data_IF_777130901862
#
_entry.id   IF_777130901862
#
_cell.length_a   1.000
_cell.length_b   1.000
_cell.length_c   1.000
_cell.angle_alpha   90.00
_cell.angle_beta   90.00
_cell.angle_gamma   90.00
#
_symmetry.space_group_name_H-M   'P 1'
#
loop_
_entity.id
_entity.type
_entity.pdbx_description
1 polymer ?
#
# COMPACT_ATOMS: atom_id res chain seq x y z
N UNK A 1 7.21 3.26 -24.71
CA UNK A 1 7.25 3.85 -23.04
C UNK A 1 5.49 4.37 -23.01
N UNK A 2 5.22 4.41 -22.62
CA UNK A 2 3.90 5.21 -22.61
C UNK A 2 3.84 5.50 -21.03
N UNK A 3 4.53 6.81 -20.79
CA UNK A 3 4.34 7.46 -19.25
C UNK A 3 2.98 7.75 -19.05
N UNK A 4 2.51 7.08 -18.40
CA UNK A 4 0.79 7.89 -17.44
C UNK A 4 1.55 9.26 -17.52
N UNK A 5 0.88 9.90 -17.85
CA UNK A 5 1.20 11.60 -17.53
C UNK A 5 0.04 12.27 -17.06
N UNK A 6 0.07 11.32 -15.70
CA UNK A 6 -1.00 11.75 -14.74
C UNK A 6 -0.25 12.66 -13.93
N UNK A 7 -1.60 13.83 -14.06
CA UNK A 7 -1.63 15.27 -12.95
C UNK A 7 -1.81 14.47 -11.69
N UNK A 8 -0.35 15.13 -10.94
CA UNK A 8 -0.03 14.87 -9.16
C UNK A 8 -1.80 14.78 -8.40
N UNK A 9 -2.47 13.83 -8.31
CA UNK A 9 -3.67 14.14 -7.68
C UNK A 9 -3.32 13.92 -6.08
N UNK A 10 -3.47 15.01 -5.56
CA UNK A 10 -3.08 14.98 -3.80
C UNK A 10 -3.80 13.74 -3.40
N UNK A 11 -3.20 12.40 -3.32
CA UNK A 11 -3.89 11.92 -2.39
C UNK A 11 -3.51 11.47 -1.11
N UNK A 12 -4.18 11.67 0.16
CA UNK A 12 -3.49 11.62 1.20
C UNK A 12 -4.27 10.58 2.22
N UNK A 13 -3.13 9.18 1.90
CA UNK A 13 -3.63 8.54 2.94
C UNK A 13 -2.62 8.72 4.05
N UNK A 14 -3.90 8.74 5.43
CA UNK A 14 -3.85 8.71 6.65
C UNK A 14 -2.83 7.93 7.52
N UNK A 15 -1.79 8.58 8.16
CA UNK A 15 -0.89 7.87 9.25
C UNK A 15 -1.38 6.60 9.82
N UNK A 16 -2.52 7.14 10.27
CA UNK A 16 -3.08 5.60 11.02
C UNK A 16 -3.19 4.49 9.93
N UNK A 17 -3.66 4.70 8.77
CA UNK A 17 -4.09 3.52 7.81
C UNK A 17 -2.43 2.75 7.40
N UNK A 18 -2.30 3.45 7.25
CA UNK A 18 -0.47 2.83 7.21
C UNK A 18 -0.16 2.05 8.36
N UNK A 19 -0.29 2.47 9.26
CA UNK A 19 0.57 2.03 11.06
C UNK A 19 -0.64 1.15 10.89
N UNK A 20 -2.05 0.73 10.45
CA UNK A 20 -2.22 -0.56 10.65
C UNK A 20 -1.89 -1.87 9.59
N UNK A 21 -2.06 -1.26 8.47
CA UNK A 21 -1.34 -2.18 7.63
C UNK A 21 0.03 -2.51 7.77
N UNK A 22 0.88 -1.80 8.22
CA UNK A 22 2.59 -2.31 8.67
C UNK A 22 2.36 -3.16 9.65
N UNK A 23 1.55 -3.14 10.47
CA UNK A 23 0.99 -3.99 12.05
C UNK A 23 0.42 -4.89 11.48
N UNK A 24 -0.69 -5.33 10.70
CA UNK A 24 -0.61 -7.17 9.51
C UNK A 24 0.07 -7.40 8.69
N UNK A 25 0.95 -6.42 8.05
CA UNK A 25 2.16 -7.25 7.47
C UNK A 25 3.17 -7.75 8.32
N UNK A 26 3.05 -7.25 9.46
CA UNK A 26 4.19 -7.86 10.42
C UNK A 26 4.04 -8.88 11.14
N UNK A 27 2.58 -9.18 11.42
CA UNK A 27 1.90 -10.55 11.57
C UNK A 27 1.59 -11.60 10.58
N UNK A 28 2.04 -11.23 9.62
CA UNK A 28 1.27 -11.81 8.52
C UNK A 28 -0.51 -11.94 8.12
N UNK A 29 -0.86 -11.28 8.73
CA UNK A 29 -2.68 -10.81 9.14
C UNK A 29 -2.77 -9.91 7.72
N UNK A 30 -2.17 -10.50 6.50
CA UNK A 30 -3.21 -9.24 5.11
C UNK A 30 -4.31 -10.19 4.41
N UNK A 31 -5.26 -9.58 3.71
CA UNK A 31 -5.94 -10.23 3.31
C UNK A 31 -5.91 -9.97 1.56
N UNK A 32 -5.75 -10.58 0.76
CA UNK A 32 -6.08 -10.25 -0.96
C UNK A 32 -6.99 -10.21 -1.59
N UNK A 33 -7.12 -9.48 -2.76
CA UNK A 33 -8.25 -9.85 -3.27
C UNK A 33 -7.80 -8.65 -4.53
N UNK A 34 -7.97 -10.07 -5.35
CA UNK A 34 -7.87 -9.47 -7.01
C UNK A 34 -9.14 -8.40 -7.74
N UNK A 35 -8.93 -7.27 -8.37
CA UNK A 35 -9.94 -6.61 -9.14
C UNK A 35 -9.79 -6.51 -10.25
N UNK A 36 -10.91 -5.75 -10.62
CA UNK A 36 -11.05 -6.27 -12.13
C UNK A 36 -10.13 -5.24 -13.32
N UNK A 37 -9.38 -4.42 -12.49
CA UNK A 37 -7.82 -3.89 -12.90
C UNK A 37 -7.12 -5.04 -13.25
N UNK A 38 -7.38 -6.29 -12.73
CA UNK A 38 -6.65 -7.56 -12.85
C UNK A 38 -5.04 -7.07 -11.44
N UNK A 39 -5.06 -5.98 -10.82
CA UNK A 39 -4.14 -6.12 -9.95
C UNK A 39 -4.38 -6.76 -8.70
N UNK A 40 -3.67 -7.69 -7.89
CA UNK A 40 -4.12 -8.08 -6.86
C UNK A 40 -3.63 -7.31 -5.59
N UNK A 41 -4.49 -6.95 -4.82
CA UNK A 41 -4.68 -5.86 -3.55
C UNK A 41 -4.28 -6.48 -2.34
N UNK A 42 -3.80 -6.22 -1.50
CA UNK A 42 -3.29 -6.67 0.31
C UNK A 42 -3.99 -5.35 0.85
N UNK A 43 -4.45 -5.94 2.04
CA UNK A 43 -5.17 -4.83 2.59
C UNK A 43 -5.32 -5.62 4.67
N UNK A 44 -5.22 -4.73 5.17
CA UNK A 44 -5.37 -5.17 6.77
C UNK A 44 -6.28 -6.65 6.55
N UNK A 45 -6.16 -7.92 7.31
CA UNK A 45 -7.79 -8.52 7.17
C UNK A 45 -8.39 -8.07 8.96
N UNK A 46 -9.61 -7.91 8.56
CA UNK A 46 -10.60 -7.67 9.00
C UNK A 46 -11.39 -6.12 9.06
N UNK A 47 -10.68 -5.57 8.08
CA UNK A 47 -10.88 -3.84 8.19
C UNK A 47 -11.97 -3.97 7.11
N UNK A 48 -12.52 -5.04 6.58
CA UNK A 48 -13.25 -4.37 4.81
C UNK A 48 -14.33 -3.62 5.08
N UNK A 49 -14.69 -3.44 6.15
CA UNK A 49 -16.22 -2.61 6.67
C UNK A 49 -15.70 -1.26 6.84
N UNK A 50 -14.26 -1.36 7.33
CA UNK A 50 -13.96 -0.19 7.51
C UNK A 50 -13.18 0.52 6.71
N UNK A 51 -12.77 1.84 6.10
CA UNK A 51 -11.55 2.83 5.84
C UNK A 51 -10.40 2.13 6.03
N UNK A 52 -9.65 1.83 5.02
CA UNK A 52 -7.89 0.69 4.80
C UNK A 52 -7.51 1.76 3.35
N UNK A 53 -6.26 1.25 3.78
CA UNK A 53 -5.14 1.28 2.73
C UNK A 53 -5.11 -0.04 2.16
N UNK A 54 -5.36 -0.11 0.87
CA UNK A 54 -5.08 -1.40 -0.02
C UNK A 54 -3.81 -1.38 -0.75
N UNK A 55 -2.98 -2.02 -0.74
CA UNK A 55 -1.41 -2.01 -1.22
C UNK A 55 -1.32 -3.29 -2.30
N UNK A 56 -0.64 -2.93 -3.33
CA UNK A 56 -0.03 -3.73 -4.26
C UNK A 56 1.16 -3.65 -4.46
N UNK A 57 2.21 -4.51 -4.89
CA UNK A 57 3.21 -5.07 -5.43
C UNK A 57 3.45 -5.03 -6.65
N UNK A 58 3.73 -4.55 -7.42
CA UNK A 58 4.12 -4.20 -8.82
C UNK A 58 4.77 -5.15 -9.59
N UNK A 59 4.29 -5.96 -10.44
CA UNK A 59 5.21 -6.83 -11.36
C UNK A 59 6.33 -5.90 -11.58
N UNK A 60 7.48 -6.57 -11.40
CA UNK A 60 9.30 -6.14 -11.52
C UNK A 60 9.47 -5.44 -10.49
N UNK A 61 8.77 -4.96 -9.61
CA UNK A 61 9.37 -5.20 -7.90
C UNK A 61 10.05 -3.85 -7.77
N UNK A 62 9.73 -2.75 -8.30
CA UNK A 62 10.15 -1.08 -8.29
C UNK A 62 9.04 -0.71 -7.75
N UNK A 63 8.08 -0.42 -8.02
CA UNK A 63 6.73 -0.34 -7.45
C UNK A 63 5.96 -0.48 -6.56
N UNK A 64 5.79 0.04 -5.84
CA UNK A 64 4.59 -0.40 -4.53
C UNK A 64 3.32 0.60 -4.84
N UNK A 65 2.35 0.22 -5.61
CA UNK A 65 0.64 1.35 -5.23
C UNK A 65 0.16 0.83 -4.19
N UNK A 66 -0.50 1.99 -3.67
CA UNK A 66 -1.57 2.32 -2.35
C UNK A 66 -2.61 3.18 -3.07
N UNK A 67 -3.49 2.61 -2.25
CA UNK A 67 -4.71 3.54 -2.35
C UNK A 67 -5.62 3.71 -1.20
N UNK A 68 -6.63 4.21 -0.97
CA UNK A 68 -7.33 4.41 -0.40
C UNK A 68 -8.65 3.48 -0.59
N UNK A 69 -9.07 2.48 0.41
CA UNK A 69 -10.68 1.82 -0.12
C UNK A 69 -11.57 2.75 0.01
N UNK A 70 -12.03 3.68 0.42
CA UNK A 70 -12.84 4.87 0.25
C UNK A 70 -12.64 5.71 -1.45
N UNK A 71 -11.53 5.92 -1.61
CA UNK A 71 -11.04 6.25 -2.94
C UNK A 71 -10.57 5.09 -3.68
N UNK A 72 -10.61 4.28 -4.64
CA UNK A 72 -9.91 3.23 -5.28
C UNK A 72 -9.66 3.87 -6.86
N UNK A 73 -10.13 4.79 -7.31
CA UNK A 73 -10.01 5.88 -8.19
C UNK A 73 -8.51 6.37 -8.57
N UNK A 74 -8.12 6.36 -7.53
CA UNK A 74 -6.75 7.66 -7.10
C UNK A 74 -5.69 6.75 -6.58
N UNK A 75 -4.62 6.75 -7.19
CA UNK A 75 -3.51 5.85 -6.62
C UNK A 75 -2.28 6.67 -6.06
N UNK A 76 -1.61 6.20 -4.90
CA UNK A 76 -0.08 6.81 -4.67
C UNK A 76 0.49 5.27 -5.15
N UNK A 77 1.75 6.52 -5.91
CA UNK A 77 2.94 5.25 -6.56
C UNK A 77 3.88 5.58 -5.41
N UNK A 78 4.86 4.68 -4.96
CA UNK A 78 6.02 4.63 -4.12
C UNK A 78 6.88 3.60 -4.86
N UNK A 79 8.36 4.12 -4.87
CA UNK A 79 9.49 3.12 -5.50
C UNK A 79 9.32 2.31 -4.57
N UNK A 80 9.82 1.21 -4.39
CA UNK A 80 10.79 0.13 -3.23
C UNK A 80 11.02 0.49 -2.35
N UNK A 81 12.36 1.76 -2.40
CA UNK A 81 12.99 2.12 -1.42
C UNK A 81 12.46 2.95 -0.92
N UNK A 82 11.29 3.86 -1.55
CA UNK A 82 10.40 4.72 -0.24
C UNK A 82 9.47 3.97 0.35
N UNK A 83 8.93 2.86 -0.29
CA UNK A 83 8.35 1.57 0.73
C UNK A 83 9.01 0.92 1.58
N UNK A 84 9.97 0.24 1.60
CA UNK A 84 11.23 -0.39 2.45
C UNK A 84 11.97 0.73 3.63
N UNK A 85 11.89 1.88 3.14
CA UNK A 85 12.52 3.10 4.32
C UNK A 85 11.05 3.33 5.10
N UNK A 86 9.58 3.68 4.75
CA UNK A 86 9.06 3.73 5.41
C UNK A 86 8.53 2.52 6.41
N UNK A 87 8.61 0.85 5.72
CA UNK A 87 8.55 0.02 6.27
C UNK A 87 9.22 -0.36 7.34
N UNK A 88 10.82 -0.22 7.03
CA UNK A 88 11.91 0.17 8.56
C UNK A 88 11.28 1.12 9.40
N UNK A 89 10.64 1.96 9.17
CA UNK A 89 10.06 3.24 10.46
C UNK A 89 8.74 2.13 11.53
N UNK A 90 8.10 1.10 10.64
CA UNK A 90 7.34 0.45 11.45
C UNK A 90 7.31 -0.03 12.81
N UNK A 91 6.70 -0.06 13.58
CA UNK A 91 7.12 -0.27 14.98
C UNK A 91 7.15 -1.88 15.29
N UNK A 92 8.45 -2.51 15.78
CA UNK A 92 8.79 -4.21 15.19
C UNK A 92 9.39 -4.15 14.17
N UNK A 93 9.86 -3.11 13.15
CA UNK A 93 10.72 -3.04 12.26
C UNK A 93 12.12 -3.89 12.93
N UNK A 94 12.87 -4.59 12.83
CA UNK A 94 14.04 -4.41 13.33
C UNK A 94 15.21 -3.54 12.89
N UNK A 95 15.86 -3.32 13.89
CA UNK A 95 16.41 -1.94 13.33
C UNK A 95 17.81 -2.54 11.97
N UNK A 96 18.44 -2.04 11.06
CA UNK A 96 19.05 -2.57 10.33
C UNK A 96 20.75 -2.67 11.33
N UNK A 97 21.25 -3.30 10.97
CA UNK A 97 22.70 -3.89 11.37
C UNK A 97 23.80 -2.95 11.02
#
# INVERSE_FOLDING_TARGET
MTGFDREPVEVRIPRAALDAMAAALSVRTVAMRKWPDGIEWMYPLGTWEEPHVEVALMPGGEEVWMRMSTDRSSVVVWTIEQWLDFAGQLPGAMPPE
#
